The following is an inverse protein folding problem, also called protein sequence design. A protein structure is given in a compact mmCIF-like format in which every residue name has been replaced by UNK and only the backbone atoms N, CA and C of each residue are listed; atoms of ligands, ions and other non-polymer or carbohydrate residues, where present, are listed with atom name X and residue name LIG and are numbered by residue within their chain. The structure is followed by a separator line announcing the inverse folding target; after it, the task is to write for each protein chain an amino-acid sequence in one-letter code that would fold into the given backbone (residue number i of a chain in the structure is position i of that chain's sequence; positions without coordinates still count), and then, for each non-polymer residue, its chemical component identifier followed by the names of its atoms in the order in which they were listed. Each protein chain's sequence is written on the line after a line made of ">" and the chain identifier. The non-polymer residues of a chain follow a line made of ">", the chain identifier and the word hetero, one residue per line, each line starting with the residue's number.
data_IF_602202358453
#
_entry.id   IF_602202358453
#
_cell.length_a   1.000
_cell.length_b   1.000
_cell.length_c   1.000
_cell.angle_alpha   90.00
_cell.angle_beta   90.00
_cell.angle_gamma   90.00
#
_symmetry.space_group_name_H-M   'P 1'
#
loop_
_entity.id
_entity.type
_entity.pdbx_description
1 polymer ?
#
# COMPACT_ATOMS: atom_id res chain seq x y z
N UNK A 1 4.42 -76.02 30.68
CA UNK A 1 4.24 -74.93 32.20
C UNK A 1 5.42 -73.93 31.96
N UNK A 2 4.15 -72.55 32.13
CA UNK A 2 4.24 -71.84 33.04
C UNK A 2 2.99 -70.26 32.63
N UNK A 3 1.72 -71.08 31.94
CA UNK A 3 1.07 -69.51 31.79
C UNK A 3 -0.45 -70.14 31.38
N UNK A 4 -0.30 -71.70 31.95
CA UNK A 4 -2.28 -71.89 32.42
C UNK A 4 -2.29 -71.98 33.63
N UNK A 5 -1.18 -71.26 34.76
CA UNK A 5 -2.08 -70.37 36.12
C UNK A 5 -2.80 -69.16 36.06
N UNK A 6 -2.19 -68.51 35.14
CA UNK A 6 -2.66 -67.09 35.50
C UNK A 6 -4.00 -66.60 35.09
N UNK A 7 -4.50 -67.52 34.62
CA UNK A 7 -5.76 -67.37 33.80
C UNK A 7 -7.83 -67.58 34.63
N UNK A 8 -6.85 -68.17 35.53
CA UNK A 8 -7.74 -69.19 36.52
C UNK A 8 -8.30 -67.56 37.72
N UNK A 9 -6.95 -66.80 38.11
CA UNK A 9 -7.87 -66.05 39.14
C UNK A 9 -8.05 -64.12 38.53
N UNK A 10 -8.15 -64.67 37.19
CA UNK A 10 -8.69 -63.33 36.71
C UNK A 10 -10.31 -63.89 36.67
N UNK A 11 -10.67 -64.43 36.30
CA UNK A 11 -12.63 -64.83 35.80
C UNK A 11 -13.06 -64.88 37.09
N UNK A 12 -12.36 -65.02 38.77
CA UNK A 12 -13.50 -64.92 40.02
C UNK A 12 -13.41 -63.36 40.06
N UNK A 13 -12.95 -62.24 39.77
CA UNK A 13 -12.92 -61.18 40.15
C UNK A 13 -13.88 -60.46 39.39
N UNK A 14 -14.31 -61.13 37.81
CA UNK A 14 -15.29 -60.88 36.78
C UNK A 14 -16.58 -61.19 37.53
N UNK A 15 -17.04 -61.54 38.40
CA UNK A 15 -18.54 -62.21 38.43
C UNK A 15 -19.17 -61.72 40.12
N UNK A 16 -18.20 -61.02 40.80
CA UNK A 16 -18.28 -60.02 42.10
C UNK A 16 -18.95 -58.84 41.83
N UNK A 17 -19.09 -58.19 40.23
CA UNK A 17 -19.88 -57.36 40.05
C UNK A 17 -21.08 -57.32 39.36
N UNK A 18 -21.66 -58.51 39.23
CA UNK A 18 -22.93 -58.72 38.26
C UNK A 18 -24.23 -59.11 39.33
N UNK A 19 -24.39 -58.58 40.69
CA UNK A 19 -25.67 -59.22 41.18
C UNK A 19 -26.18 -57.53 41.84
N UNK A 20 -25.63 -56.57 41.34
CA UNK A 20 -26.14 -55.29 42.19
C UNK A 20 -27.06 -54.21 41.27
N UNK A 21 -27.44 -54.77 40.15
CA UNK A 21 -27.66 -53.54 39.78
C UNK A 21 -28.71 -53.97 38.38
N UNK A 22 -29.94 -54.72 39.01
CA UNK A 22 -31.07 -55.24 38.00
C UNK A 22 -32.33 -54.12 38.21
N UNK A 23 -32.14 -53.36 38.20
CA UNK A 23 -33.31 -52.04 37.96
C UNK A 23 -33.75 -51.31 36.65
N UNK A 24 -33.90 -51.61 35.58
CA UNK A 24 -35.34 -50.38 35.04
C UNK A 24 -34.14 -49.91 33.48
N UNK A 25 -34.29 -49.57 32.61
CA UNK A 25 -34.00 -48.59 31.64
C UNK A 25 -34.25 -47.11 32.44
N UNK A 26 -33.39 -46.92 33.01
CA UNK A 26 -32.25 -45.26 33.40
C UNK A 26 -32.38 -44.84 31.74
N UNK A 27 -33.25 -43.75 31.25
CA UNK A 27 -33.39 -42.91 30.58
C UNK A 27 -31.69 -42.31 30.28
N UNK A 28 -31.43 -42.32 29.10
CA UNK A 28 -29.88 -41.39 28.95
C UNK A 28 -30.27 -39.95 29.53
N UNK A 29 -29.63 -39.33 30.40
CA UNK A 29 -30.25 -37.47 29.96
C UNK A 29 -29.54 -37.66 28.27
N UNK A 30 -30.51 -37.09 28.01
CA UNK A 30 -30.78 -35.89 26.84
C UNK A 30 -29.70 -34.93 26.91
N UNK A 31 -28.37 -35.11 26.84
CA UNK A 31 -27.36 -33.47 26.94
C UNK A 31 -27.33 -32.85 25.63
N UNK A 32 -28.11 -31.32 25.94
CA UNK A 32 -28.50 -30.37 24.58
C UNK A 32 -26.78 -30.23 24.15
N UNK A 33 -26.65 -30.40 22.78
CA UNK A 33 -25.99 -30.48 22.03
C UNK A 33 -26.03 -28.76 21.79
N UNK A 34 -26.04 -28.04 22.46
CA UNK A 34 -25.63 -26.54 23.29
C UNK A 34 -24.49 -25.98 23.09
N UNK A 35 -23.22 -26.73 23.27
CA UNK A 35 -21.94 -26.37 23.06
C UNK A 35 -21.20 -26.50 22.33
N UNK A 36 -21.20 -27.47 21.49
CA UNK A 36 -20.90 -27.47 20.09
C UNK A 36 -21.62 -26.09 19.05
N UNK A 37 -22.45 -26.21 18.91
CA UNK A 37 -23.27 -25.29 17.76
C UNK A 37 -23.02 -23.38 18.36
N UNK A 38 -22.51 -23.42 19.47
CA UNK A 38 -22.07 -21.97 19.87
C UNK A 38 -20.51 -21.75 19.53
N UNK A 39 -19.61 -22.38 19.34
CA UNK A 39 -18.86 -21.75 19.24
C UNK A 39 -18.84 -21.81 17.24
N UNK A 40 -19.44 -22.12 17.12
CA UNK A 40 -19.80 -21.80 14.95
C UNK A 40 -20.39 -21.04 15.17
N UNK A 41 -21.38 -20.05 16.00
CA UNK A 41 -22.04 -19.07 15.89
C UNK A 41 -21.02 -18.01 16.08
N UNK A 42 -20.10 -17.77 17.09
CA UNK A 42 -19.03 -17.17 17.25
C UNK A 42 -18.07 -16.21 16.19
N UNK A 43 -17.51 -17.41 15.64
CA UNK A 43 -16.71 -17.96 14.37
C UNK A 43 -17.27 -17.12 13.04
N UNK A 44 -18.68 -17.14 12.68
CA UNK A 44 -19.11 -16.31 11.82
C UNK A 44 -19.66 -14.90 11.72
N UNK A 45 -19.78 -14.40 12.50
CA UNK A 45 -19.93 -13.25 13.06
C UNK A 45 -18.88 -12.24 13.13
N UNK A 46 -17.46 -12.92 12.30
CA UNK A 46 -16.33 -12.29 12.06
C UNK A 46 -16.25 -11.99 10.51
N UNK A 47 -16.95 -12.19 9.89
CA UNK A 47 -17.21 -12.21 8.20
C UNK A 47 -18.59 -11.21 8.06
N UNK A 48 -18.43 -10.11 8.66
CA UNK A 48 -19.12 -8.96 8.03
C UNK A 48 -18.53 -9.01 7.12
N UNK A 49 -19.18 -8.89 6.18
CA UNK A 49 -18.77 -8.70 4.71
C UNK A 49 -18.93 -7.03 5.04
N UNK A 50 -18.13 -6.32 5.08
CA UNK A 50 -17.55 -5.08 4.92
C UNK A 50 -18.29 -4.67 3.40
N UNK A 51 -19.56 -4.27 3.23
CA UNK A 51 -20.69 -3.86 2.40
C UNK A 51 -20.04 -2.45 2.12
N UNK A 52 -18.76 -2.61 1.51
CA UNK A 52 -17.86 -1.32 0.91
C UNK A 52 -19.19 -0.19 0.18
N UNK A 53 -19.21 0.75 1.07
CA UNK A 53 -20.58 1.63 0.30
C UNK A 53 -19.91 1.73 -1.46
N UNK A 54 -20.64 1.09 -2.51
CA UNK A 54 -20.67 0.93 -3.51
C UNK A 54 -20.69 2.35 -3.99
N UNK A 55 -19.36 3.19 -3.68
CA UNK A 55 -19.25 4.18 -4.45
C UNK A 55 -19.37 4.53 -5.91
N UNK A 56 -20.16 4.65 -6.45
CA UNK A 56 -21.10 4.77 -8.00
C UNK A 56 -19.61 4.84 -8.51
N UNK A 57 -19.91 3.90 -9.61
CA UNK A 57 -18.55 3.53 -10.43
C UNK A 57 -18.19 4.85 -11.50
N UNK A 58 -18.97 5.62 -11.68
CA UNK A 58 -18.01 7.33 -12.39
C UNK A 58 -17.72 7.65 -11.22
N UNK A 59 -17.62 7.95 -9.70
CA UNK A 59 -16.76 8.50 -8.62
C UNK A 59 -15.51 7.50 -8.69
N UNK A 60 -15.36 6.24 -8.50
CA UNK A 60 -14.07 5.43 -8.79
C UNK A 60 -13.38 5.95 -10.36
N UNK A 61 -13.80 5.75 -10.52
CA UNK A 61 -13.02 6.33 -12.51
C UNK A 61 -12.39 7.59 -12.61
N UNK A 62 -13.18 8.99 -12.04
CA UNK A 62 -12.93 9.78 -11.56
C UNK A 62 -11.67 10.19 -10.72
N UNK A 63 -11.65 9.34 -9.65
CA UNK A 63 -10.51 8.96 -8.78
C UNK A 63 -9.39 8.70 -9.22
N UNK A 64 -9.69 7.19 -10.27
CA UNK A 64 -8.71 6.73 -10.64
C UNK A 64 -7.71 7.72 -12.06
N UNK A 65 -8.44 8.29 -12.61
CA UNK A 65 -8.04 9.34 -13.70
C UNK A 65 -7.61 10.41 -12.83
N UNK A 66 -7.51 10.75 -11.63
CA UNK A 66 -6.78 11.55 -11.03
C UNK A 66 -5.07 11.36 -10.25
N UNK A 67 -5.57 9.88 -9.89
CA UNK A 67 -4.48 9.35 -9.57
C UNK A 67 -3.70 8.51 -10.44
N UNK A 68 -3.98 8.47 -12.10
CA UNK A 68 -3.09 8.16 -12.97
C UNK A 68 -2.15 9.17 -13.92
N UNK A 69 -3.43 10.56 -13.47
CA UNK A 69 -2.73 12.20 -13.91
C UNK A 69 -1.41 12.19 -13.07
N UNK A 70 -2.07 12.17 -11.84
CA UNK A 70 -0.85 12.33 -10.40
C UNK A 70 0.57 11.75 -11.37
N UNK A 71 0.75 10.56 -11.10
CA UNK A 71 1.41 9.67 -11.43
C UNK A 71 2.38 10.01 -12.51
N UNK A 72 1.71 10.20 -13.79
CA UNK A 72 1.91 10.13 -14.69
C UNK A 72 2.59 11.54 -14.80
N UNK A 73 2.19 12.97 -13.67
CA UNK A 73 3.07 14.09 -13.84
C UNK A 73 4.56 13.78 -12.88
N UNK A 74 3.97 13.00 -12.43
CA UNK A 74 5.64 12.93 -11.04
C UNK A 74 6.26 12.04 -12.10
N UNK A 75 5.85 11.10 -12.59
CA UNK A 75 7.06 10.46 -13.61
C UNK A 75 7.87 11.37 -14.52
N UNK A 76 7.16 12.04 -15.24
CA UNK A 76 7.21 13.84 -16.67
C UNK A 76 9.18 14.05 -15.69
N UNK A 77 8.08 14.30 -14.42
CA UNK A 77 8.97 15.42 -13.71
C UNK A 77 11.04 14.86 -12.96
N UNK A 78 10.81 13.28 -12.80
CA UNK A 78 11.58 12.51 -12.59
C UNK A 78 12.93 12.72 -13.94
N UNK A 79 12.03 12.57 -14.75
CA UNK A 79 12.47 12.27 -16.69
C UNK A 79 13.38 13.26 -17.32
N UNK A 80 12.02 14.36 -17.26
CA UNK A 80 12.71 15.74 -18.05
C UNK A 80 13.74 16.09 -17.42
N UNK A 81 13.83 16.51 -16.29
CA UNK A 81 14.70 17.14 -15.92
C UNK A 81 16.34 16.66 -16.19
N UNK A 82 16.72 14.72 -16.08
CA UNK A 82 17.80 14.29 -16.41
C UNK A 82 18.65 14.94 -17.55
N UNK A 83 17.96 14.77 -18.89
CA UNK A 83 18.59 15.49 -19.91
C UNK A 83 18.66 17.53 -19.76
N UNK A 84 17.98 17.79 -18.73
CA UNK A 84 17.87 19.29 -18.72
C UNK A 84 18.72 19.90 -17.55
N UNK A 85 19.42 19.17 -16.77
CA UNK A 85 20.27 19.33 -15.96
C UNK A 85 21.80 20.35 -16.32
N UNK A 86 22.47 19.70 -17.70
CA UNK A 86 23.25 19.60 -17.80
C UNK A 86 23.26 21.12 -18.56
N UNK A 87 22.24 21.20 -19.08
CA UNK A 87 22.20 22.91 -19.56
C UNK A 87 21.75 23.64 -18.59
N UNK A 88 21.20 23.37 -17.65
CA UNK A 88 20.67 24.36 -16.33
C UNK A 88 22.02 24.88 -15.63
N UNK A 89 23.30 23.32 -15.47
CA UNK A 89 24.73 23.92 -14.84
C UNK A 89 25.51 24.30 -15.90
N UNK A 90 25.19 24.68 -17.38
CA UNK A 90 26.19 25.04 -17.77
C UNK A 90 25.81 26.63 -18.06
N UNK A 91 24.19 27.04 -17.72
CA UNK A 91 24.12 28.37 -17.21
C UNK A 91 24.30 28.94 -16.58
N UNK A 92 24.37 28.27 -15.48
CA UNK A 92 24.47 28.97 -13.79
C UNK A 92 26.06 28.81 -13.74
N UNK A 93 27.38 28.01 -14.06
CA UNK A 93 28.60 28.16 -14.50
C UNK A 93 28.62 27.55 -13.30
N UNK A 94 27.76 26.50 -12.60
CA UNK A 94 28.18 25.65 -11.18
C UNK A 94 28.37 24.20 -11.53
N UNK A 95 29.47 23.61 -11.50
CA UNK A 95 29.58 22.31 -11.63
C UNK A 95 29.42 21.37 -10.43
N UNK A 96 29.07 21.82 -9.41
CA UNK A 96 28.88 20.96 -8.10
C UNK A 96 27.77 20.78 -7.71
N UNK A 97 27.10 21.86 -8.56
CA UNK A 97 25.30 22.15 -8.36
C UNK A 97 24.64 21.02 -9.02
N UNK A 98 25.49 20.10 -10.23
CA UNK A 98 25.00 18.86 -10.79
C UNK A 98 24.59 17.76 -10.34
N UNK A 99 25.11 17.31 -9.18
CA UNK A 99 25.04 16.11 -8.48
C UNK A 99 23.98 16.48 -7.23
N UNK A 100 23.89 17.58 -6.77
CA UNK A 100 22.73 18.38 -6.02
C UNK A 100 21.86 18.18 -6.29
N UNK A 101 21.53 18.67 -7.31
CA UNK A 101 19.97 18.87 -7.54
C UNK A 101 19.16 17.54 -7.56
N UNK A 102 19.94 16.51 -8.39
CA UNK A 102 19.30 15.48 -8.15
C UNK A 102 19.30 14.42 -6.88
N UNK A 103 20.30 14.82 -6.35
CA UNK A 103 20.12 14.13 -4.88
C UNK A 103 19.50 14.84 -3.74
N UNK A 104 19.61 16.61 -3.80
CA UNK A 104 18.63 16.71 -2.53
C UNK A 104 17.02 16.25 -3.03
N UNK A 105 16.16 16.16 -4.05
CA UNK A 105 14.98 15.43 -4.38
C UNK A 105 14.46 14.21 -3.92
N UNK A 106 15.93 13.40 -4.88
CA UNK A 106 15.60 11.97 -3.73
C UNK A 106 16.31 11.57 -2.64
N UNK A 107 17.26 12.42 -1.74
CA UNK A 107 16.96 12.63 -0.42
C UNK A 107 15.68 13.18 0.10
N UNK A 108 15.16 14.02 -0.23
CA UNK A 108 14.23 14.76 0.26
C UNK A 108 12.94 13.53 0.19
N UNK A 109 12.93 13.23 -1.24
CA UNK A 109 11.30 12.21 -1.25
C UNK A 109 11.59 11.24 -0.88
N UNK A 110 13.11 10.19 -0.11
CA UNK A 110 13.16 8.84 0.62
C UNK A 110 12.85 9.14 2.10
N UNK A 111 13.01 10.60 2.67
CA UNK A 111 13.25 11.28 3.98
C UNK A 111 11.63 11.43 4.62
N UNK A 112 10.88 11.79 3.52
CA UNK A 112 8.90 12.06 4.03
C UNK A 112 8.24 11.02 2.95
N UNK A 113 9.15 9.88 2.29
CA UNK A 113 8.08 8.82 1.80
C UNK A 113 7.06 7.87 3.09
N UNK A 114 8.22 8.17 4.43
CA UNK A 114 7.17 7.40 5.31
C UNK A 114 6.01 8.30 6.25
N UNK A 115 6.63 9.52 5.74
CA UNK A 115 5.79 10.95 6.61
C UNK A 115 4.22 10.82 6.14
N UNK A 116 4.20 11.02 4.64
CA UNK A 116 3.10 10.70 4.05
C UNK A 116 2.00 9.99 4.16
N UNK A 117 2.55 8.68 4.10
CA UNK A 117 1.97 7.54 4.57
C UNK A 117 1.03 7.12 5.89
N UNK A 118 1.96 7.98 6.96
CA UNK A 118 1.48 8.22 8.53
C UNK A 118 0.05 9.39 8.58
N UNK A 119 0.34 10.37 7.75
CA UNK A 119 0.02 11.76 8.10
C UNK A 119 -1.53 11.27 6.90
N UNK A 120 -1.47 10.32 6.01
CA UNK A 120 -2.90 9.84 5.13
C UNK A 120 -3.73 9.25 5.91
N UNK A 121 -3.34 8.58 6.91
CA UNK A 121 -3.76 7.59 7.74
C UNK A 121 -4.88 8.26 8.88
N UNK A 122 -4.20 9.58 9.43
CA UNK A 122 -5.39 10.38 10.20
C UNK A 122 -5.93 11.91 9.60
N UNK A 123 -5.35 12.04 8.44
CA UNK A 123 -6.06 12.89 7.58
C UNK A 123 -6.76 12.84 6.34
N UNK A 124 -7.28 11.16 6.25
CA UNK A 124 -7.64 10.57 4.86
C UNK A 124 -7.20 11.37 3.00
N UNK A 125 -7.71 10.26 2.91
CA UNK A 125 -6.70 10.29 1.17
C UNK A 125 -6.84 11.30 0.38
N UNK A 126 -7.88 11.87 0.54
CA UNK A 126 -8.21 13.28 -0.68
C UNK A 126 -7.84 14.32 -0.75
N UNK A 127 -7.55 15.01 0.84
CA UNK A 127 -7.05 16.36 1.34
C UNK A 127 -5.56 16.16 1.08
N UNK A 128 -5.21 15.02 1.43
CA UNK A 128 -3.75 14.64 1.56
C UNK A 128 -3.12 14.39 0.08
N UNK A 129 -3.76 14.16 -0.56
CA UNK A 129 -3.27 14.09 -2.28
C UNK A 129 -3.23 15.61 -3.08
N UNK A 130 -4.07 16.40 -2.43
CA UNK A 130 -4.46 17.64 -2.89
C UNK A 130 -3.10 18.43 -2.84
N UNK A 131 -2.63 18.45 -1.36
CA UNK A 131 -1.55 18.95 -0.37
C UNK A 131 -0.79 18.57 -1.18
N UNK A 132 -0.43 17.23 -1.56
CA UNK A 132 0.91 16.71 -1.99
C UNK A 132 1.05 17.35 -3.41
N UNK A 133 -0.32 17.75 -4.43
CA UNK A 133 -0.30 18.33 -5.35
C UNK A 133 0.49 19.76 -5.27
N UNK A 134 -0.37 20.43 -4.46
CA UNK A 134 0.23 21.27 -4.10
C UNK A 134 1.38 21.86 -3.61
N UNK A 135 2.36 21.21 -3.10
CA UNK A 135 3.62 21.33 -2.47
C UNK A 135 4.60 21.02 -3.95
N UNK A 136 3.85 20.07 -4.88
CA UNK A 136 4.56 19.93 -5.88
C UNK A 136 4.70 21.06 -6.77
N UNK A 137 3.64 21.54 -6.79
CA UNK A 137 3.46 22.28 -7.95
C UNK A 137 3.96 24.13 -7.19
N UNK A 138 4.27 24.51 -5.88
CA UNK A 138 4.81 24.82 -5.75
C UNK A 138 6.67 24.82 -5.56
N UNK A 139 6.82 23.69 -5.73
CA UNK A 139 8.48 23.50 -5.57
C UNK A 139 8.83 23.71 -6.73
N UNK A 140 7.63 23.11 -8.06
CA UNK A 140 8.03 22.97 -9.75
C UNK A 140 8.25 24.88 -9.77
N UNK A 141 7.38 26.03 -9.48
CA UNK A 141 7.42 27.30 -9.47
C UNK A 141 8.83 27.75 -9.13
N UNK A 142 8.64 27.73 -7.71
CA UNK A 142 10.38 27.97 -7.32
C UNK A 142 11.56 27.28 -7.97
N UNK A 143 11.26 26.48 -8.76
CA UNK A 143 12.52 25.53 -9.78
C UNK A 143 12.93 26.71 -10.88
N UNK A 144 11.05 27.32 -11.29
CA UNK A 144 11.46 27.33 -12.54
C UNK A 144 11.69 29.43 -12.26
N UNK A 145 11.53 29.82 -11.54
CA UNK A 145 12.28 30.88 -10.70
C UNK A 145 13.67 31.50 -10.95
N UNK A 146 13.85 29.81 -10.35
CA UNK A 146 15.41 29.64 -9.27
C UNK A 146 16.59 30.96 -10.45
N UNK A 147 17.48 31.86 -9.78
CA UNK A 147 18.38 32.71 -10.19
C UNK A 147 19.38 32.46 -9.94
N UNK A 148 19.80 31.36 -8.56
CA UNK A 148 20.74 30.83 -8.52
C UNK A 148 20.46 29.02 -8.50
N UNK A 149 21.82 28.69 -8.43
CA UNK A 149 21.95 27.05 -7.57
C UNK A 149 21.19 26.79 -6.72
N UNK A 150 21.34 27.43 -5.46
CA UNK A 150 21.04 27.08 -4.02
C UNK A 150 19.90 27.01 -4.38
N UNK A 151 18.74 28.23 -4.73
CA UNK A 151 17.29 28.25 -4.85
C UNK A 151 17.03 27.33 -5.80
N UNK A 152 17.68 26.49 -6.82
CA UNK A 152 17.14 25.51 -7.35
C UNK A 152 17.70 24.13 -6.51
N UNK A 153 17.92 24.31 -5.54
CA UNK A 153 18.34 22.74 -4.93
C UNK A 153 17.35 22.75 -3.74
N UNK A 154 17.12 24.04 -3.24
CA UNK A 154 15.98 24.18 -2.36
C UNK A 154 14.97 23.48 -2.91
N UNK A 155 14.22 24.34 -4.16
CA UNK A 155 13.43 24.14 -4.99
C UNK A 155 12.82 22.52 -5.54
N UNK A 156 14.04 21.81 -5.44
CA UNK A 156 13.90 20.35 -5.85
C UNK A 156 13.70 19.47 -4.29
N UNK A 157 14.47 19.76 -3.34
CA UNK A 157 14.07 19.47 -1.79
C UNK A 157 12.98 19.66 -2.13
N UNK A 158 12.19 20.46 -1.84
CA UNK A 158 10.25 20.81 -1.60
C UNK A 158 9.71 20.29 -2.50
N UNK A 159 10.29 19.98 -4.20
CA UNK A 159 9.66 19.28 -4.96
C UNK A 159 9.72 17.88 -4.64
N UNK A 160 10.37 16.96 -3.87
CA UNK A 160 10.42 15.86 -3.56
C UNK A 160 9.81 15.73 -2.61
N UNK A 161 9.26 16.61 -1.57
CA UNK A 161 8.37 16.35 -0.53
C UNK A 161 6.97 16.25 -1.23
N UNK A 162 6.35 16.80 -2.21
CA UNK A 162 5.41 16.45 -3.25
C UNK A 162 4.98 15.49 -4.04
N UNK A 163 6.35 15.41 -4.46
CA UNK A 163 6.87 14.03 -5.36
C UNK A 163 6.31 12.48 -4.97
N UNK A 164 6.74 12.54 -3.59
CA UNK A 164 7.24 11.41 -2.88
C UNK A 164 5.55 11.12 -2.27
N UNK A 165 4.58 11.97 -1.83
CA UNK A 165 3.43 12.36 -1.48
C UNK A 165 2.69 11.83 -2.45
N UNK A 166 2.63 12.66 -3.68
CA UNK A 166 2.03 11.96 -4.97
C UNK A 166 2.01 9.89 -5.24
N UNK A 167 3.30 9.34 -5.11
CA UNK A 167 4.24 8.39 -5.33
C UNK A 167 3.45 7.57 -4.82
N UNK A 168 3.35 7.64 -3.11
CA UNK A 168 2.94 6.76 -2.09
C UNK A 168 1.29 6.80 -2.23
N UNK A 169 0.71 7.81 -2.21
CA UNK A 169 -0.63 8.35 -2.02
C UNK A 169 -1.35 7.29 -3.29
N UNK A 170 -1.34 7.57 -4.62
CA UNK A 170 -1.28 6.18 -5.54
C UNK A 170 -1.40 4.84 -5.01
N UNK A 171 -0.21 4.46 -4.65
CA UNK A 171 -0.39 3.31 -3.74
C UNK A 171 -0.98 3.03 -3.25
N UNK A 172 -1.08 3.62 -1.97
CA UNK A 172 -2.23 3.67 -0.94
C UNK A 172 -3.48 3.57 -1.68
N UNK A 173 -4.03 4.52 -2.58
CA UNK A 173 -5.36 4.79 -3.28
C UNK A 173 -5.86 3.66 -3.79
N UNK A 174 -5.18 2.86 -4.05
CA UNK A 174 -5.32 1.63 -4.84
C UNK A 174 -5.74 0.46 -4.05
N UNK A 175 -4.85 0.21 -2.98
CA UNK A 175 -4.94 -0.44 -2.07
C UNK A 175 -6.23 -0.45 -1.42
N UNK A 176 -6.47 0.82 -1.00
CA UNK A 176 -7.99 0.60 -0.19
C UNK A 176 -9.14 0.58 -1.02
N UNK A 177 -9.26 1.00 -2.49
CA UNK A 177 -10.30 1.02 -3.78
C UNK A 177 -10.76 -0.36 -3.79
N UNK A 178 -9.47 -1.42 -4.12
CA UNK A 178 -9.55 -2.31 -5.29
C UNK A 178 -9.65 -3.37 -3.51
N UNK A 179 -9.64 -5.02 -3.92
CA UNK A 179 -9.87 -5.91 -3.00
C UNK A 179 -8.29 -6.46 -3.67
N UNK A 180 -7.27 -7.68 -2.52
CA UNK A 180 -6.52 -8.08 -3.00
C UNK A 180 -6.16 -8.70 -4.53
N UNK A 181 -7.21 -9.04 -4.87
CA UNK A 181 -7.34 -10.17 -5.95
C UNK A 181 -7.06 -8.91 -7.23
N UNK A 182 -7.86 -8.11 -7.12
CA UNK A 182 -7.52 -6.75 -8.64
C UNK A 182 -6.51 -5.57 -8.37
N UNK A 183 -6.03 -5.43 -6.93
CA UNK A 183 -4.85 -4.62 -6.87
C UNK A 183 -3.58 -4.68 -7.48
N UNK A 184 -3.31 -5.65 -7.90
CA UNK A 184 -2.02 -5.83 -9.12
C UNK A 184 -2.23 -5.89 -10.10
N UNK A 185 -3.27 -5.60 -10.49
CA UNK A 185 -3.76 -5.25 -12.07
C UNK A 185 -4.00 -3.67 -12.18
N UNK A 186 -4.61 -3.24 -10.80
CA UNK A 186 -4.34 -1.71 -10.78
C UNK A 186 -2.64 -0.99 -10.76
N UNK A 187 -2.03 -1.78 -9.76
CA UNK A 187 -0.80 -1.39 -9.78
C UNK A 187 0.17 -1.38 -11.01
N UNK A 188 -0.21 -2.04 -11.60
CA UNK A 188 0.27 -2.68 -12.83
C UNK A 188 0.43 -1.66 -13.85
N UNK A 189 -1.35 -1.51 -13.78
CA UNK A 189 -1.47 -0.32 -14.77
C UNK A 189 -1.05 1.30 -14.10
N UNK A 190 -0.79 1.45 -13.10
CA UNK A 190 -0.52 3.03 -12.55
C UNK A 190 1.12 2.85 -12.98
N UNK A 191 2.15 1.60 -13.12
CA UNK A 191 3.23 1.55 -13.21
C UNK A 191 3.05 1.62 -14.64
N UNK A 192 2.40 0.78 -15.55
CA UNK A 192 2.57 1.24 -16.83
C UNK A 192 2.26 3.30 -17.61
N UNK A 193 1.25 3.30 -16.80
CA UNK A 193 1.28 4.97 -16.56
C UNK A 193 2.63 5.73 -16.33
N UNK A 194 3.08 5.20 -15.59
CA UNK A 194 4.72 5.43 -15.03
C UNK A 194 5.64 5.51 -16.05
N UNK A 195 6.03 4.37 -16.30
CA UNK A 195 6.90 3.98 -17.93
C UNK A 195 6.00 4.89 -18.72
N UNK A 196 4.74 4.92 -19.21
CA UNK A 196 5.09 5.60 -20.42
C UNK A 196 5.74 7.35 -20.37
N UNK A 197 5.08 7.63 -18.96
CA UNK A 197 5.70 9.26 -18.51
C UNK A 197 7.16 9.26 -18.88
N UNK A 198 7.81 8.22 -18.36
CA UNK A 198 9.33 7.99 -18.32
C UNK A 198 9.92 7.89 -19.83
N UNK A 199 8.99 7.39 -20.66
CA UNK A 199 9.73 7.10 -22.15
C UNK A 199 9.48 8.70 -22.53
N UNK A 200 8.29 9.42 -22.59
CA UNK A 200 7.95 10.98 -22.86
C UNK A 200 8.87 12.10 -22.33
N UNK A 201 9.62 11.71 -20.74
CA UNK A 201 10.39 12.52 -20.17
C UNK A 201 11.44 13.04 -20.76
N UNK A 202 12.35 12.67 -21.33
CA UNK A 202 13.66 12.43 -21.99
C UNK A 202 13.76 13.25 -23.60
N UNK A 203 12.73 12.86 -24.33
CA UNK A 203 12.04 13.31 -25.58
C UNK A 203 11.66 14.85 -25.38
N UNK A 204 10.95 15.46 -24.15
CA UNK A 204 10.54 16.67 -24.15
C UNK A 204 11.48 17.37 -23.42
N UNK A 205 12.25 16.88 -22.37
CA UNK A 205 13.74 17.32 -21.67
C UNK A 205 14.54 17.95 -22.98
N UNK A 206 15.00 16.99 -23.81
CA UNK A 206 15.89 16.95 -25.28
C UNK A 206 15.21 18.49 -26.07
N UNK A 207 13.97 18.77 -26.06
CA UNK A 207 13.57 19.05 -26.90
C UNK A 207 13.31 20.59 -26.27
N UNK A 208 13.14 21.03 -25.26
CA UNK A 208 13.34 22.26 -23.78
C UNK A 208 15.02 22.55 -24.35
N UNK A 209 16.03 21.52 -24.18
CA UNK A 209 17.28 22.06 -24.03
C UNK A 209 17.58 22.36 -25.25
N UNK A 210 17.31 22.24 -26.72
CA UNK A 210 17.59 22.38 -28.06
C UNK A 210 16.79 24.29 -27.40
N UNK A 211 16.01 24.22 -27.41
CA UNK A 211 15.72 25.59 -26.96
C UNK A 211 16.56 26.86 -26.36
N UNK A 212 16.92 26.55 -25.57
CA UNK A 212 17.85 26.84 -24.26
C UNK A 212 19.28 27.09 -24.98
N UNK A 213 19.75 26.49 -26.42
CA UNK A 213 20.90 27.01 -27.15
C UNK A 213 21.01 27.62 -27.83
#
# INVERSE_FOLDING_TARGET
>A
MSKALGLAAINSSINSKNTANNRGPLARPNVPNTTVDNANAASRSGEQAIESPRLTNSNIAWTMMSVCLSVFLSALDLTIVTPAIPAIVGSLRSAAGYTWVGSAYTLAYAAITPVWGSVSDIWGRKPIMLIAVAIFLVGSLVCALAPKMDVLIVGRAIQGLGGSGMGIMVNIVVSDMFSLRDRGLYLAITSLVWAVGSAIGPVLGGVFTEKLR
#
